data_IF_002234122096
#
_entry.id   IF_002234122096
#
_cell.length_a   1.000
_cell.length_b   1.000
_cell.length_c   1.000
_cell.angle_alpha   90.00
_cell.angle_beta   90.00
_cell.angle_gamma   90.00
#
_symmetry.space_group_name_H-M   'P 1'
#
loop_
_entity.id
_entity.type
_entity.pdbx_description
1 polymer ?
#
# COMPACT_ATOMS: atom_id res chain seq x y z
N UNK A 1 -9.04 3.59 -3.47
CA UNK A 1 -7.41 3.02 -3.74
C UNK A 1 -7.45 2.77 -5.17
N UNK A 2 -6.67 2.93 -6.45
CA UNK A 2 -6.49 2.41 -7.41
C UNK A 2 -5.27 1.36 -7.73
N UNK A 3 -5.37 0.57 -8.73
CA UNK A 3 -4.40 -0.86 -9.00
C UNK A 3 -3.93 0.02 -10.20
N UNK A 4 -2.95 0.24 -10.88
CA UNK A 4 -2.28 1.27 -12.27
C UNK A 4 -1.94 -0.53 -12.77
N UNK A 5 -2.40 -0.96 -13.67
CA UNK A 5 -1.51 -1.87 -14.87
C UNK A 5 -0.94 -1.47 -15.85
N UNK A 6 0.25 -1.94 -16.29
CA UNK A 6 0.93 -1.93 -16.97
C UNK A 6 -0.11 -2.09 -18.30
N UNK A 7 0.43 -1.01 -19.91
CA UNK A 7 -0.34 -1.36 -20.52
C UNK A 7 -0.65 -2.64 -21.49
N UNK A 8 -1.40 -3.95 -21.17
CA UNK A 8 -1.20 -5.23 -22.38
C UNK A 8 -0.84 -5.10 -23.84
N UNK A 9 -0.99 -3.86 -24.37
CA UNK A 9 -0.63 -3.56 -25.76
C UNK A 9 0.88 -3.18 -26.07
N UNK A 10 1.27 -2.49 -24.85
CA UNK A 10 2.45 -1.83 -25.20
C UNK A 10 2.73 -2.20 -23.35
N UNK A 11 4.14 -2.98 -23.11
CA UNK A 11 4.51 -2.92 -21.69
C UNK A 11 5.89 -2.23 -21.77
N UNK A 12 6.03 -1.60 -23.01
CA UNK A 12 7.35 -0.34 -22.57
C UNK A 12 6.69 0.92 -21.98
N UNK A 13 5.06 0.80 -21.81
CA UNK A 13 4.95 2.61 -21.68
C UNK A 13 5.36 2.02 -19.74
N UNK A 14 5.74 3.38 -19.64
CA UNK A 14 6.24 3.54 -18.04
C UNK A 14 5.02 3.24 -16.75
N UNK A 15 5.13 2.66 -15.68
CA UNK A 15 3.90 3.27 -15.17
C UNK A 15 4.53 4.33 -14.62
N UNK A 16 3.54 5.45 -13.78
CA UNK A 16 3.22 6.57 -13.25
C UNK A 16 4.79 6.92 -12.30
N UNK A 17 5.35 5.63 -11.52
CA UNK A 17 6.47 6.29 -10.96
C UNK A 17 8.08 6.11 -11.39
N UNK A 18 7.54 5.77 -12.79
CA UNK A 18 8.66 5.32 -13.51
C UNK A 18 8.93 6.29 -14.37
N UNK A 19 7.82 7.76 -14.71
CA UNK A 19 8.07 8.94 -15.27
C UNK A 19 8.71 10.17 -14.42
N UNK A 20 8.85 9.85 -13.46
CA UNK A 20 9.64 10.26 -12.87
C UNK A 20 10.94 9.61 -11.88
N UNK A 21 11.42 8.43 -12.59
CA UNK A 21 12.96 8.03 -12.09
C UNK A 21 13.71 9.02 -11.42
N UNK A 22 14.36 9.62 -11.75
CA UNK A 22 15.63 10.55 -11.67
C UNK A 22 15.05 11.67 -9.77
N UNK A 23 13.78 11.05 -9.72
CA UNK A 23 13.43 11.83 -8.37
C UNK A 23 12.81 10.42 -7.69
N UNK A 24 12.45 9.57 -8.16
CA UNK A 24 11.89 8.65 -7.32
C UNK A 24 12.99 7.14 -6.93
N UNK A 25 13.75 6.90 -8.51
CA UNK A 25 14.36 5.61 -8.18
C UNK A 25 15.68 5.65 -8.06
N UNK A 26 15.77 5.21 -6.77
CA UNK A 26 17.77 4.53 -6.46
C UNK A 26 18.11 3.87 -7.37
N UNK A 27 19.15 4.00 -8.02
CA UNK A 27 19.35 2.64 -8.94
C UNK A 27 20.61 1.63 -7.90
N UNK A 28 20.51 2.42 -7.04
CA UNK A 28 21.26 1.57 -6.07
C UNK A 28 20.57 0.50 -4.97
N UNK A 29 18.97 0.79 -4.70
CA UNK A 29 18.52 0.10 -3.98
C UNK A 29 17.40 -0.86 -5.24
N UNK A 30 17.14 -0.45 -6.49
CA UNK A 30 16.55 -0.84 -7.23
C UNK A 30 16.66 -1.12 -9.10
N UNK A 31 16.81 -2.28 -9.53
CA UNK A 31 17.52 -2.38 -10.89
C UNK A 31 15.87 -2.63 -11.61
N UNK A 32 15.28 -1.72 -12.27
CA UNK A 32 14.24 -1.79 -12.73
C UNK A 32 14.44 -2.95 -14.40
N UNK A 33 15.10 -3.28 -14.49
CA UNK A 33 15.59 -4.27 -15.88
C UNK A 33 15.32 -5.67 -15.29
N UNK A 34 15.67 -5.69 -13.83
CA UNK A 34 14.75 -6.96 -13.86
C UNK A 34 13.71 -7.24 -12.87
N UNK A 35 13.18 -6.30 -13.08
CA UNK A 35 11.43 -6.65 -12.61
C UNK A 35 10.39 -6.87 -13.60
N UNK A 36 9.44 -7.68 -13.56
CA UNK A 36 8.97 -8.12 -14.45
C UNK A 36 7.52 -7.45 -14.58
N UNK A 37 7.84 -7.04 -15.86
CA UNK A 37 7.05 -5.52 -16.80
C UNK A 37 5.35 -5.99 -16.39
N UNK A 38 5.08 -7.17 -17.02
CA UNK A 38 4.02 -8.11 -16.99
C UNK A 38 3.46 -8.24 -15.65
N UNK A 39 3.63 -8.46 -14.82
CA UNK A 39 3.44 -8.90 -13.33
C UNK A 39 3.34 -7.83 -12.47
N UNK A 40 3.71 -6.37 -12.92
CA UNK A 40 4.13 -5.43 -12.21
C UNK A 40 2.85 -4.35 -11.70
N UNK A 41 2.34 -3.41 -10.95
CA UNK A 41 2.14 -2.73 -10.71
C UNK A 41 1.47 -1.27 -9.96
N UNK A 42 1.23 -0.37 -9.98
CA UNK A 42 1.44 0.64 -8.98
C UNK A 42 0.32 0.82 -8.41
N UNK A 43 0.15 1.11 -7.04
CA UNK A 43 -1.34 1.31 -6.35
C UNK A 43 -0.92 2.83 -6.30
N UNK A 44 -1.78 3.50 -6.23
CA UNK A 44 -2.22 5.08 -6.70
C UNK A 44 -3.63 5.02 -5.72
N UNK A 45 -3.89 6.84 -5.13
CA UNK A 45 -5.29 6.98 -4.36
C UNK A 45 -5.17 6.18 -3.27
N UNK A 46 -4.36 6.60 -2.83
CA UNK A 46 -4.47 5.73 -1.06
C UNK A 46 -5.70 7.21 -0.54
N UNK A 47 -6.74 6.57 -0.05
CA UNK A 47 -8.17 7.28 0.09
C UNK A 47 -8.89 6.42 1.01
N UNK A 48 -8.35 7.19 2.51
CA UNK A 48 -8.99 6.83 4.00
C UNK A 48 -10.01 7.27 4.00
N UNK A 49 -11.39 6.72 4.39
CA UNK A 49 -12.36 7.78 4.32
C UNK A 49 -12.21 8.73 5.92
N UNK A 50 -13.15 9.62 5.68
CA UNK A 50 -12.79 11.01 5.95
C UNK A 50 -12.93 10.46 8.13
N UNK A 51 -13.74 10.14 8.53
CA UNK A 51 -13.85 9.59 10.21
C UNK A 51 -12.41 9.18 10.33
N UNK A 52 -11.95 8.24 9.86
CA UNK A 52 -10.58 7.63 10.16
C UNK A 52 -9.30 8.50 9.92
N UNK A 53 -9.17 9.81 9.78
CA UNK A 53 -8.42 11.00 9.30
C UNK A 53 -8.60 11.71 10.72
N UNK A 54 -9.54 11.62 11.48
CA UNK A 54 -9.33 12.29 12.93
C UNK A 54 -8.69 12.01 14.00
N UNK A 55 -8.37 13.05 14.67
CA UNK A 55 -7.79 13.14 16.31
C UNK A 55 -9.22 13.50 16.59
N UNK A 56 -9.81 12.92 17.52
CA UNK A 56 -10.50 13.87 18.44
C UNK A 56 -9.92 15.05 19.69
N UNK A 57 -9.75 16.27 18.58
CA UNK A 57 -9.43 17.09 19.81
C UNK A 57 -9.22 18.54 19.43
N UNK A 58 -8.90 18.74 18.16
CA UNK A 58 -8.33 20.19 18.24
C UNK A 58 -8.82 20.51 16.35
N UNK A 59 -9.71 21.58 16.30
CA UNK A 59 -10.13 22.67 15.34
C UNK A 59 -8.97 23.52 15.30
N UNK A 60 -8.68 23.70 13.87
CA UNK A 60 -7.67 24.23 12.71
C UNK A 60 -6.48 23.69 12.36
N UNK A 61 -6.26 23.26 11.12
CA UNK A 61 -5.81 24.10 10.45
C UNK A 61 -5.52 23.26 8.71
N UNK A 62 -5.94 23.90 7.99
CA UNK A 62 -5.55 23.68 6.35
C UNK A 62 -4.06 23.19 5.77
N UNK A 63 -3.67 22.27 4.63
CA UNK A 63 -2.36 21.78 4.33
C UNK A 63 -1.90 20.74 4.54
N UNK A 64 -2.09 19.83 3.61
CA UNK A 64 -1.26 18.58 3.29
C UNK A 64 -0.56 18.04 3.84
N UNK A 65 -0.67 17.89 5.04
CA UNK A 65 0.28 16.64 6.40
C UNK A 65 -1.05 16.42 7.33
N UNK A 66 -1.73 15.35 7.13
CA UNK A 66 -2.78 14.63 8.17
C UNK A 66 -1.93 13.30 8.79
N UNK A 67 -1.24 13.98 10.21
CA UNK A 67 -1.25 12.97 10.56
C UNK A 67 -2.21 11.51 11.23
N UNK A 68 -1.81 10.05 10.79
CA UNK A 68 -2.87 9.62 10.38
C UNK A 68 -2.72 8.65 12.11
N UNK A 69 -3.23 9.17 12.90
CA UNK A 69 -3.41 8.58 14.55
C UNK A 69 -4.91 7.91 14.04
N UNK A 70 -4.15 6.34 14.46
CA UNK A 70 -5.44 5.14 14.36
C UNK A 70 -5.16 5.03 15.78
N UNK A 71 -5.61 5.68 17.17
CA UNK A 71 -5.92 5.34 18.14
C UNK A 71 -6.18 3.93 18.02
N UNK A 72 -5.83 3.14 18.88
CA UNK A 72 -6.51 2.17 19.41
C UNK A 72 -7.09 2.11 20.32
N UNK A 73 -8.56 2.36 20.24
CA UNK A 73 -9.77 2.52 21.53
C UNK A 73 -9.77 1.03 21.83
N UNK A 74 -8.70 0.73 22.84
CA UNK A 74 -8.89 -0.46 23.53
C UNK A 74 -9.24 0.19 25.62
N UNK A 75 -11.04 0.39 25.29
CA UNK A 75 -11.68 0.33 26.34
C UNK A 75 -12.47 -1.00 26.66
N UNK A 76 -13.06 -1.54 25.55
CA UNK A 76 -13.88 -2.69 25.46
C UNK A 76 -13.27 -3.45 25.10
N UNK A 77 -12.36 -4.71 25.77
CA UNK A 77 -12.81 -6.58 25.52
C UNK A 77 -12.63 -7.22 24.27
N UNK A 78 -13.04 -6.52 22.88
CA UNK A 78 -12.64 -6.87 21.60
C UNK A 78 -11.80 -5.68 20.80
N UNK A 79 -10.55 -6.98 20.11
CA UNK A 79 -10.22 -6.23 19.28
C UNK A 79 -10.57 -5.47 18.00
N UNK A 80 -10.56 -4.07 18.43
CA UNK A 80 -10.81 -3.16 17.25
C UNK A 80 -9.55 -2.91 16.39
N UNK A 81 -9.04 -4.05 15.35
CA UNK A 81 -8.25 -3.48 14.43
C UNK A 81 -9.04 -2.47 13.65
N UNK A 82 -7.65 -1.42 13.25
CA UNK A 82 -8.30 -0.54 12.38
C UNK A 82 -8.54 -0.97 11.23
N UNK A 83 -10.20 -0.88 11.00
CA UNK A 83 -10.66 -1.68 9.83
C UNK A 83 -10.28 -1.17 8.61
N UNK A 84 -9.88 0.19 8.38
CA UNK A 84 -9.63 1.05 7.12
C UNK A 84 -8.54 0.49 6.57
N UNK A 85 -7.57 0.42 6.93
CA UNK A 85 -5.76 -0.01 6.88
C UNK A 85 -5.87 -1.64 6.61
N UNK A 86 -6.83 -2.62 7.77
CA UNK A 86 -6.94 -3.56 7.43
C UNK A 86 -7.74 -3.86 6.17
N UNK A 87 -8.86 -2.89 5.64
CA UNK A 87 -9.47 -2.80 4.64
C UNK A 87 -8.65 -2.90 3.36
N UNK A 88 -7.48 -1.91 3.16
CA UNK A 88 -6.89 -1.58 2.63
C UNK A 88 -5.99 -2.37 2.08
N UNK A 89 -5.61 -2.83 2.91
CA UNK A 89 -4.45 -4.18 3.11
C UNK A 89 -4.84 -5.67 2.29
N UNK A 90 -6.52 -5.84 2.37
CA UNK A 90 -6.80 -6.92 2.30
C UNK A 90 -7.15 -6.57 0.18
N UNK A 91 -7.79 -5.54 0.59
CA UNK A 91 -8.09 -4.74 -1.16
C UNK A 91 -6.94 -5.09 -1.91
N UNK A 92 -5.60 -4.69 -1.70
CA UNK A 92 -4.23 -4.41 -2.02
C UNK A 92 -4.00 -6.06 -2.70
N UNK A 93 -4.00 -6.84 -2.04
CA UNK A 93 -4.02 -8.04 -1.96
C UNK A 93 -4.68 -8.82 -2.77
N UNK A 94 -5.89 -8.81 -2.93
CA UNK A 94 -7.29 -9.35 -3.67
C UNK A 94 -6.87 -8.93 -5.11
N UNK A 95 -6.94 -7.70 -5.23
CA UNK A 95 -6.11 -6.79 -6.56
C UNK A 95 -5.64 -7.61 -7.64
N UNK A 96 -4.19 -7.42 -6.26
CA UNK A 96 -2.84 -8.24 -6.88
C UNK A 96 -3.01 -9.45 -7.51
N UNK A 97 -3.68 -10.48 -6.55
CA UNK A 97 -3.96 -11.94 -7.25
C UNK A 97 -5.21 -12.13 -8.42
N UNK A 98 -6.02 -11.58 -8.44
CA UNK A 98 -6.87 -11.03 -9.27
C UNK A 98 -6.46 -10.54 -10.98
N UNK A 99 -4.95 -10.00 -10.99
CA UNK A 99 -4.31 -9.42 -12.22
C UNK A 99 -2.98 -9.99 -11.69
N UNK A 100 -2.87 -11.29 -11.84
CA UNK A 100 -1.66 -11.93 -11.33
C UNK A 100 -0.27 -10.57 -11.29
N UNK A 101 -0.23 -9.93 -10.46
CA UNK A 101 0.59 -8.97 -9.80
C UNK A 101 1.69 -9.54 -8.87
N UNK A 102 2.72 -9.36 -8.90
CA UNK A 102 3.81 -10.04 -8.30
C UNK A 102 4.56 -9.35 -7.37
N UNK A 103 4.90 -7.76 -8.26
CA UNK A 103 5.72 -6.53 -7.84
C UNK A 103 5.06 -5.33 -7.90
N UNK A 104 4.84 -4.81 -6.57
CA UNK A 104 3.60 -3.68 -6.12
C UNK A 104 4.52 -2.12 -5.78
N UNK A 105 4.55 -1.37 -6.85
CA UNK A 105 4.63 -0.04 -7.17
C UNK A 105 3.97 0.96 -5.96
N UNK A 106 4.22 1.66 -5.02
CA UNK A 106 3.60 2.72 -4.51
C UNK A 106 4.65 4.14 -3.81
N UNK A 107 4.05 4.82 -4.45
CA UNK A 107 4.07 6.76 -3.61
C UNK A 107 3.56 6.92 -2.90
N UNK A 108 3.99 6.96 -1.67
CA UNK A 108 2.98 7.15 -0.39
C UNK A 108 4.07 7.51 0.38
N UNK A 109 3.21 8.39 1.41
CA UNK A 109 4.01 8.94 3.04
C UNK A 109 4.43 7.90 3.81
N UNK A 110 5.28 8.18 4.28
CA UNK A 110 6.30 6.84 5.28
C UNK A 110 5.61 6.62 6.63
N UNK A 111 4.39 7.58 6.99
CA UNK A 111 3.16 6.74 7.46
C UNK A 111 2.51 6.09 7.52
N UNK A 112 2.15 6.24 6.30
CA UNK A 112 1.28 5.40 5.92
C UNK A 112 2.03 3.43 5.66
N UNK A 113 3.15 3.56 5.20
CA UNK A 113 3.75 2.56 4.99
C UNK A 113 4.10 1.90 6.05
N UNK A 114 4.35 2.98 7.71
CA UNK A 114 4.11 2.47 8.90
C UNK A 114 2.78 1.90 9.28
N UNK A 115 1.98 2.17 9.41
CA UNK A 115 0.36 1.47 9.13
C UNK A 115 0.16 0.02 9.06
N UNK A 116 0.68 0.33 7.48
CA UNK A 116 0.43 -0.88 6.52
C UNK A 116 1.16 -2.13 7.05
N UNK A 117 2.74 -1.90 7.44
CA UNK A 117 3.54 -3.21 7.95
C UNK A 117 3.01 -3.86 9.70
N UNK A 118 2.13 -3.12 9.94
CA UNK A 118 1.09 -3.83 10.54
C UNK A 118 0.24 -5.10 10.44
N UNK A 119 0.28 -4.96 8.86
CA UNK A 119 -0.54 -5.68 8.56
C UNK A 119 0.24 -6.68 7.30
N UNK A 120 1.47 -6.41 7.75
CA UNK A 120 2.54 -7.86 7.21
C UNK A 120 2.89 -7.39 5.48
N UNK A 121 2.46 -6.08 5.23
CA UNK A 121 3.01 -5.45 3.86
C UNK A 121 4.24 -4.84 4.16
N UNK A 122 5.75 -5.60 3.16
CA UNK A 122 6.84 -5.17 3.84
C UNK A 122 6.38 -4.21 2.06
N UNK A 123 6.39 -2.99 2.27
CA UNK A 123 7.21 -2.15 1.45
C UNK A 123 8.05 -1.93 1.94
N UNK A 124 9.54 -1.95 1.00
CA UNK A 124 10.92 -1.53 1.07
C UNK A 124 10.98 -0.45 0.03
N UNK A 125 11.97 0.44 0.79
CA UNK A 125 11.91 2.16 0.09
C UNK A 125 12.86 1.34 -1.29
N UNK A 126 12.73 2.22 -2.36
CA UNK A 126 13.51 1.92 -3.47
C UNK A 126 13.88 3.35 -3.73
N UNK A 127 13.86 4.55 -2.99
CA UNK A 127 14.70 5.77 -3.39
C UNK A 127 14.35 6.79 -1.95
N UNK A 128 14.88 8.04 -2.53
CA UNK A 128 14.37 8.63 -0.81
C UNK A 128 13.18 9.76 -0.77
N UNK A 129 12.93 9.98 0.66
CA UNK A 129 12.00 10.77 0.72
C UNK A 129 12.24 12.34 -0.19
N UNK A 130 10.96 12.56 -0.43
CA UNK A 130 10.46 13.69 -1.45
C UNK A 130 9.61 14.17 -0.85
N UNK A 131 9.49 15.86 -0.84
CA UNK A 131 8.31 16.64 -0.79
C UNK A 131 7.83 16.69 -1.89
N UNK A 132 6.43 16.19 -2.14
CA UNK A 132 6.18 16.15 -3.01
C UNK A 132 4.08 15.89 -2.64
N UNK A 133 3.34 17.49 -2.87
CA UNK A 133 2.14 17.20 -2.12
C UNK A 133 2.08 16.53 -0.72
N UNK A 134 3.25 17.34 -0.08
CA UNK A 134 3.51 16.57 1.21
C UNK A 134 4.80 15.24 1.21
N UNK A 135 5.15 14.98 2.38
CA UNK A 135 6.45 13.92 2.23
C UNK A 135 6.13 12.65 1.46
N UNK A 136 6.87 12.06 0.86
CA UNK A 136 6.21 10.72 -0.26
C UNK A 136 7.95 9.84 -0.18
N UNK A 137 7.42 8.75 0.03
CA UNK A 137 8.62 7.75 -0.65
C UNK A 137 8.18 6.55 -1.41
N UNK A 138 9.15 6.11 -2.13
CA UNK A 138 8.76 5.16 -3.47
C UNK A 138 9.09 4.01 -2.59
N UNK A 139 8.23 3.24 -2.43
CA UNK A 139 8.17 1.64 -2.15
C UNK A 139 8.13 0.88 -3.48
N UNK A 140 8.28 -0.65 -3.16
CA UNK A 140 8.04 -1.63 -3.83
C UNK A 140 7.57 -2.45 -2.68
N UNK A 141 6.58 -3.52 -3.13
CA UNK A 141 6.12 -4.79 -2.26
C UNK A 141 6.41 -6.28 -3.17
N UNK A 142 6.91 -7.16 -2.51
CA UNK A 142 6.42 -8.49 -3.42
C UNK A 142 4.98 -9.04 -2.58
N UNK A 143 3.78 -9.32 -3.64
CA UNK A 143 2.69 -9.58 -2.92
C UNK A 143 3.05 -11.56 -2.40
N UNK A 144 3.86 -11.98 -3.11
CA UNK A 144 4.19 -13.19 -2.56
C UNK A 144 4.80 -13.53 -1.19
N UNK A 145 4.94 -12.32 -0.85
CA UNK A 145 6.08 -12.35 0.47
C UNK A 145 5.10 -11.83 1.76
N UNK A 146 4.22 -10.77 0.92
CA UNK A 146 2.92 -10.28 1.94
C UNK A 146 2.08 -11.54 2.45
N UNK A 147 1.58 -12.35 1.62
CA UNK A 147 0.93 -13.53 1.14
C UNK A 147 1.70 -14.94 1.98
N UNK A 148 2.77 -14.86 2.21
CA UNK A 148 3.62 -15.70 3.06
C UNK A 148 3.46 -15.37 4.73
N UNK A 149 3.98 -14.04 4.76
CA UNK A 149 3.68 -13.66 5.86
C UNK A 149 2.29 -13.59 6.83
N UNK A 150 1.57 -13.36 5.85
CA UNK A 150 -0.49 -13.34 6.53
C UNK A 150 -0.74 -14.62 6.59
N UNK A 151 -0.18 -15.71 5.92
CA UNK A 151 -0.61 -17.46 6.08
C UNK A 151 0.19 -18.16 7.04
N UNK A 152 1.33 -17.51 7.29
CA UNK A 152 2.36 -18.32 8.86
C UNK A 152 1.51 -17.27 10.14
N UNK A 153 1.63 -15.74 9.90
CA UNK A 153 1.55 -15.14 11.23
C UNK A 153 -0.05 -14.87 11.48
N UNK A 154 -0.88 -14.93 10.68
CA UNK A 154 -1.96 -13.88 11.31
C UNK A 154 -3.16 -14.83 10.26
N UNK A 155 -3.77 -15.94 10.38
CA UNK A 155 -4.28 -16.87 10.05
C UNK A 155 -5.91 -16.64 9.84
N UNK A 156 -6.44 -15.44 11.10
CA UNK A 156 -7.40 -14.85 10.99
C UNK A 156 -7.28 -13.73 9.88
N UNK A 157 -6.56 -13.01 9.40
CA UNK A 157 -6.92 -12.40 8.29
C UNK A 157 -6.46 -13.01 6.68
N UNK A 158 -6.10 -14.11 6.91
CA UNK A 158 -5.98 -15.26 5.69
C UNK A 158 -6.98 -15.94 5.48
N UNK A 159 -8.06 -16.09 6.55
CA UNK A 159 -9.40 -16.58 6.08
C UNK A 159 -10.12 -15.30 5.74
N UNK A 160 -10.68 -14.55 5.97
CA UNK A 160 -11.05 -13.06 5.30
C UNK A 160 -10.63 -12.91 3.95
N UNK A 161 -9.49 -13.61 3.48
CA UNK A 161 -8.87 -13.17 2.47
C UNK A 161 -9.53 -14.18 1.09
N UNK A 162 -10.08 -15.11 1.49
CA UNK A 162 -10.88 -16.58 0.88
C UNK A 162 -12.20 -16.84 0.58
N UNK A 163 -12.53 -16.10 1.85
CA UNK A 163 -14.09 -16.16 2.66
C UNK A 163 -14.75 -15.35 1.51
N UNK A 164 -14.81 -14.61 0.94
CA UNK A 164 -15.27 -13.60 -0.09
C UNK A 164 -14.66 -14.48 -1.69
N UNK A 165 -14.25 -15.31 -2.17
CA UNK A 165 -14.06 -15.81 -3.29
C UNK A 165 -15.75 -16.91 -3.35
N UNK A 166 -16.07 -17.46 -1.98
CA UNK A 166 -17.02 -18.13 -2.39
C UNK A 166 -18.09 -17.62 -2.61
N UNK A 167 -17.77 -16.02 -2.47
CA UNK A 167 -19.46 -15.81 -2.83
C UNK A 167 -19.42 -14.60 -3.87
N UNK A 168 -18.76 -15.07 -4.93
CA UNK A 168 -18.72 -13.88 -6.16
C UNK A 168 -18.80 -15.16 -7.32
#
# INVERSE_FOLDING_TARGET
MRLVLPDPMNYEEPLPIERYNEIFLDPELIDMGNIPRQRSAEISRFILAKEFRSRRGERQKSYGSTELSIENNSEHGRRSFPHPILGLAIAITRMSLENDITHLFAVMEPALNRLLRRFLFDFNAIGPVVECHGTRQPYLALVKEGLDKLYHKRRDLWELLIEDKKNS
#
